data_IF_044336600734
#
_entry.id   IF_044336600734
#
_cell.length_a   1.000
_cell.length_b   1.000
_cell.length_c   1.000
_cell.angle_alpha   90.00
_cell.angle_beta   90.00
_cell.angle_gamma   90.00
#
_symmetry.space_group_name_H-M   'P 1'
#
loop_
_entity.id
_entity.type
_entity.pdbx_description
1 polymer ?
#
# COMPACT_ATOMS: atom_id res chain seq x y z
N UNK A 1 22.50 1.43 18.83
CA UNK A 1 21.98 0.07 18.14
C UNK A 1 21.00 1.08 17.03
N UNK A 2 19.69 1.11 17.13
CA UNK A 2 18.69 1.42 16.88
C UNK A 2 18.93 2.98 15.23
N UNK A 3 19.57 3.83 16.79
CA UNK A 3 19.48 5.00 16.39
C UNK A 3 21.03 5.29 15.37
N UNK A 4 21.90 3.89 15.28
CA UNK A 4 22.92 4.14 14.40
C UNK A 4 22.71 3.26 12.51
N UNK A 5 21.88 2.13 12.84
CA UNK A 5 20.92 1.74 12.01
C UNK A 5 20.26 2.77 10.97
N UNK A 6 19.66 2.95 12.17
CA UNK A 6 18.63 4.35 11.02
C UNK A 6 18.89 5.68 10.81
N UNK A 7 20.20 5.73 10.58
CA UNK A 7 21.71 6.40 9.57
C UNK A 7 21.81 5.94 8.74
N UNK A 8 21.56 5.00 8.39
CA UNK A 8 21.91 4.31 7.06
C UNK A 8 21.68 4.80 5.96
N UNK A 9 21.74 5.17 4.82
CA UNK A 9 20.71 6.14 3.92
C UNK A 9 19.65 5.26 3.02
N UNK A 10 20.01 3.88 3.06
CA UNK A 10 19.26 2.90 2.43
C UNK A 10 17.85 2.85 3.51
N UNK A 11 18.44 2.76 5.12
CA UNK A 11 17.47 2.40 5.95
C UNK A 11 15.71 3.67 6.07
N UNK A 12 16.78 4.99 5.89
CA UNK A 12 15.87 5.80 5.99
C UNK A 12 15.42 6.44 4.70
N UNK A 13 15.34 6.04 3.50
CA UNK A 13 14.91 5.49 1.81
C UNK A 13 13.88 5.04 2.13
N UNK A 14 14.10 3.94 3.01
CA UNK A 14 12.80 2.48 3.15
C UNK A 14 11.87 3.24 4.39
N UNK A 15 12.16 3.70 4.67
CA UNK A 15 11.36 4.38 6.10
C UNK A 15 10.17 5.81 5.32
N UNK A 16 10.83 6.50 4.82
CA UNK A 16 10.49 7.57 4.12
C UNK A 16 9.59 6.91 3.08
N UNK A 17 9.90 6.16 2.30
CA UNK A 17 8.67 5.21 1.31
C UNK A 17 7.91 4.67 1.36
N UNK A 18 8.21 4.03 2.44
CA UNK A 18 6.62 3.09 3.46
C UNK A 18 5.73 4.66 4.32
N UNK A 19 6.16 5.34 4.95
CA UNK A 19 5.16 6.55 5.10
C UNK A 19 4.87 7.03 4.03
N UNK A 20 5.36 7.72 2.96
CA UNK A 20 4.86 8.04 1.81
C UNK A 20 3.30 7.35 1.49
N UNK A 21 3.33 6.29 0.96
CA UNK A 21 3.30 5.05 0.97
C UNK A 21 1.59 4.77 1.91
N UNK A 22 2.28 5.12 3.18
CA UNK A 22 1.09 5.31 4.18
C UNK A 22 -0.03 6.46 4.34
N UNK A 23 0.60 7.40 4.04
CA UNK A 23 0.49 9.21 3.68
C UNK A 23 -0.46 8.97 2.61
N UNK A 24 -0.16 8.23 1.67
CA UNK A 24 -0.96 8.27 0.40
C UNK A 24 -2.49 7.31 0.67
N UNK A 25 -2.05 6.35 1.13
CA UNK A 25 -2.81 5.57 1.36
C UNK A 25 -4.14 6.31 2.41
N UNK A 26 -3.89 6.75 3.56
CA UNK A 26 -4.55 7.69 4.74
C UNK A 26 -5.63 8.68 3.38
N UNK A 27 -4.57 9.39 2.66
CA UNK A 27 -5.55 10.16 1.78
C UNK A 27 -6.50 9.37 1.13
N UNK A 28 -6.47 8.57 0.44
CA UNK A 28 -7.09 7.76 -0.31
C UNK A 28 -8.66 7.20 0.53
N UNK A 29 -8.24 6.69 1.70
CA UNK A 29 -8.55 6.27 2.83
C UNK A 29 -10.21 7.41 3.02
N UNK A 30 -9.95 8.73 3.14
CA UNK A 30 -10.18 9.64 3.69
C UNK A 30 -11.31 10.39 2.45
N UNK A 31 -10.64 10.27 1.29
CA UNK A 31 -11.14 11.16 0.76
C UNK A 31 -11.52 10.94 -0.89
N UNK A 32 -11.28 9.38 -1.00
CA UNK A 32 -11.75 8.52 -2.21
C UNK A 32 -13.10 8.61 -2.33
N UNK A 33 -13.91 8.55 -1.14
CA UNK A 33 -15.43 7.77 -0.98
C UNK A 33 -15.75 9.26 -1.19
N UNK A 34 -15.75 10.81 -0.60
CA UNK A 34 -15.91 11.97 -0.79
C UNK A 34 -15.62 12.15 -2.56
N UNK A 35 -14.59 11.75 -3.55
CA UNK A 35 -14.45 12.15 -4.78
C UNK A 35 -15.30 11.60 -5.52
N UNK A 36 -15.45 10.41 -5.36
CA UNK A 36 -16.47 9.14 -6.18
C UNK A 36 -17.76 9.81 -5.64
N UNK A 37 -18.32 10.17 -4.50
CA UNK A 37 -19.87 10.68 -4.45
C UNK A 37 -19.94 11.35 -5.30
N UNK A 38 -19.24 12.89 -5.20
CA UNK A 38 -19.09 13.86 -5.95
C UNK A 38 -19.12 13.69 -7.54
N UNK A 39 -18.92 12.94 -7.78
CA UNK A 39 -19.10 12.33 -9.11
C UNK A 39 -20.31 11.59 -9.78
N UNK A 40 -21.12 11.36 -8.72
CA UNK A 40 -22.52 11.09 -8.87
C UNK A 40 -22.70 9.32 -8.89
N UNK A 41 -20.84 8.46 -8.29
CA UNK A 41 -21.26 6.72 -8.02
C UNK A 41 -22.32 6.58 -7.36
N UNK A 42 -23.10 5.52 -7.42
CA UNK A 42 -24.31 5.10 -6.28
C UNK A 42 -23.23 4.29 -5.00
N UNK A 43 -24.40 4.47 -3.93
CA UNK A 43 -23.76 4.15 -2.61
C UNK A 43 -23.45 2.08 -2.89
N UNK A 44 -23.98 1.72 -3.62
CA UNK A 44 -23.83 -0.13 -3.48
C UNK A 44 -22.39 -0.29 -4.59
N UNK A 45 -21.88 0.74 -5.53
CA UNK A 45 -20.56 0.90 -6.44
C UNK A 45 -19.65 1.17 -5.04
N UNK A 46 -20.05 2.09 -4.29
CA UNK A 46 -18.95 2.42 -3.37
C UNK A 46 -18.64 0.81 -2.42
N UNK A 47 -20.04 0.39 -1.99
CA UNK A 47 -20.02 -0.71 -1.00
C UNK A 47 -19.28 -1.72 -1.54
N UNK A 48 -19.51 -2.08 -3.19
CA UNK A 48 -18.70 -3.09 -3.95
C UNK A 48 -17.07 -2.75 -3.71
N UNK A 49 -16.59 -1.43 -4.17
CA UNK A 49 -15.31 -1.08 -3.61
C UNK A 49 -14.65 -1.92 -2.61
N UNK A 50 -14.97 -1.53 -1.41
CA UNK A 50 -14.43 -1.68 0.06
C UNK A 50 -14.74 -3.26 -0.45
N UNK A 51 -15.42 -4.60 -0.62
CA UNK A 51 -15.74 -5.18 -0.64
C UNK A 51 -14.61 -5.97 -2.05
N UNK A 52 -14.34 -5.69 -2.69
CA UNK A 52 -13.54 -6.10 -3.57
C UNK A 52 -12.10 -5.89 -3.39
N UNK A 53 -11.75 -4.64 -2.43
CA UNK A 53 -10.39 -4.03 -2.03
C UNK A 53 -10.08 -5.13 -0.29
N UNK A 54 -11.19 -5.81 0.41
CA UNK A 54 -11.38 -6.67 1.26
C UNK A 54 -10.89 -8.41 0.42
N UNK A 55 -11.44 -8.39 -0.12
CA UNK A 55 -11.22 -9.99 -0.96
C UNK A 55 -10.17 -10.06 -1.46
N UNK A 56 -9.68 -8.90 -2.47
CA UNK A 56 -8.38 -8.77 -2.88
C UNK A 56 -7.04 -9.05 -1.77
N UNK A 57 -7.32 -8.09 -0.67
CA UNK A 57 -5.97 -8.89 0.44
C UNK A 57 -6.01 -10.13 0.75
N UNK A 58 -7.09 -10.76 0.56
CA UNK A 58 -6.76 -12.08 1.04
C UNK A 58 -5.99 -13.26 0.47
N UNK A 59 -5.65 -13.38 -1.28
CA UNK A 59 -4.58 -13.73 -1.47
C UNK A 59 -3.35 -12.87 -1.63
N UNK A 60 -3.19 -12.14 -1.79
CA UNK A 60 -2.00 -10.71 -1.80
C UNK A 60 -1.35 -11.22 -0.38
N UNK A 61 -2.17 -11.22 0.79
CA UNK A 61 -1.66 -11.92 2.39
C UNK A 61 -1.17 -13.04 2.09
N UNK A 62 -1.73 -14.27 1.77
CA UNK A 62 -1.58 -15.60 1.47
C UNK A 62 -0.41 -15.83 0.90
N UNK A 63 -0.29 -15.00 -0.73
CA UNK A 63 0.82 -15.07 -1.37
C UNK A 63 1.97 -14.42 -1.12
N UNK A 64 2.16 -13.50 -0.18
CA UNK A 64 3.14 -12.48 0.16
C UNK A 64 4.27 -12.98 0.03
N UNK A 65 4.86 -14.10 1.13
CA UNK A 65 6.02 -14.76 0.83
C UNK A 65 6.20 -15.38 -0.29
N UNK A 66 5.49 -15.71 -0.71
CA UNK A 66 5.86 -16.25 -2.20
C UNK A 66 6.20 -14.62 -3.54
N UNK A 67 5.76 -13.83 -3.23
CA UNK A 67 6.10 -12.41 -3.90
C UNK A 67 7.46 -12.16 -3.23
N UNK A 68 7.88 -12.01 -1.90
CA UNK A 68 8.46 -11.80 -1.71
C UNK A 68 9.91 -12.37 -1.69
N UNK A 69 10.17 -13.83 -1.55
CA UNK A 69 10.79 -14.27 -2.36
C UNK A 69 11.41 -14.11 -3.74
N UNK A 70 10.16 -13.98 -4.42
CA UNK A 70 10.43 -13.83 -5.87
C UNK A 70 10.92 -12.64 -6.55
N UNK A 71 10.20 -11.25 -5.96
CA UNK A 71 11.01 -10.16 -5.74
C UNK A 71 11.91 -9.37 -5.24
N UNK A 72 12.36 -10.18 -3.93
CA UNK A 72 12.82 -9.57 -2.41
C UNK A 72 11.48 -8.67 -1.91
N UNK A 73 11.75 -8.31 -0.23
CA UNK A 73 11.19 -7.19 0.35
C UNK A 73 10.90 -6.08 0.08
N UNK A 74 12.17 -5.68 -0.92
CA UNK A 74 12.57 -4.00 -1.17
C UNK A 74 11.66 -4.00 -2.15
N UNK A 75 12.14 -5.33 -2.98
CA UNK A 75 11.23 -4.96 -4.36
C UNK A 75 9.79 -4.75 -4.67
N UNK A 76 9.29 -5.70 -3.52
CA UNK A 76 7.50 -5.60 -3.65
C UNK A 76 7.15 -4.38 -2.87
N UNK A 77 7.75 -3.78 -2.00
CA UNK A 77 7.56 -2.23 -1.14
C UNK A 77 7.68 -1.08 -2.55
N UNK A 78 8.91 -1.62 -3.50
CA UNK A 78 8.66 -0.61 -4.79
C UNK A 78 7.92 -0.38 -5.77
N UNK A 79 7.39 -2.12 -6.14
CA UNK A 79 6.08 -2.42 -6.99
C UNK A 79 4.84 -1.91 -6.18
N UNK A 80 4.65 -1.82 -4.81
CA UNK A 80 3.77 -0.97 -4.35
C UNK A 80 3.42 0.18 -3.98
N UNK A 81 5.00 1.19 -4.19
CA UNK A 81 4.80 2.34 -4.41
C UNK A 81 4.20 2.85 -5.96
N UNK A 82 5.01 2.06 -6.82
CA UNK A 82 4.75 2.27 -7.78
C UNK A 82 2.81 2.15 -8.79
N UNK A 83 2.42 0.89 -7.96
CA UNK A 83 1.19 0.68 -7.85
C UNK A 83 0.20 1.90 -7.09
N UNK A 84 0.54 2.28 -6.30
CA UNK A 84 -0.32 3.32 -5.53
C UNK A 84 0.22 4.46 -6.52
N UNK A 85 1.13 5.06 -6.63
CA UNK A 85 1.06 6.15 -7.55
C UNK A 85 0.03 5.54 -8.87
N UNK A 86 0.17 4.83 -9.60
CA UNK A 86 -1.07 4.20 -10.84
C UNK A 86 -2.47 3.98 -10.22
N UNK A 87 -2.95 3.63 -9.08
CA UNK A 87 -4.02 4.19 -8.44
C UNK A 87 -4.63 5.44 -8.37
N UNK A 88 -3.66 6.37 -7.95
CA UNK A 88 -4.15 7.86 -7.76
C UNK A 88 -4.12 8.70 -9.05
N UNK A 89 -3.15 8.48 -9.89
CA UNK A 89 -3.30 8.57 -11.09
C UNK A 89 -4.72 8.59 -11.84
N UNK A 90 -5.28 7.08 -11.48
CA UNK A 90 -5.82 6.21 -12.23
C UNK A 90 -7.65 7.13 -11.40
N UNK A 91 -7.56 7.38 -10.38
CA UNK A 91 -8.94 7.96 -9.44
C UNK A 91 -9.06 9.75 -9.77
N UNK A 92 -7.97 9.85 -10.14
CA UNK A 92 -7.39 11.70 -10.66
C UNK A 92 -8.28 11.31 -12.09
N UNK A 93 -8.32 10.59 -13.32
CA UNK A 93 -8.60 10.43 -14.07
C UNK A 93 -10.27 10.29 -14.27
N UNK A 94 -10.75 10.07 -13.67
CA UNK A 94 -12.31 9.84 -12.84
C UNK A 94 -12.95 11.10 -12.96
N UNK A 95 -13.45 10.98 -14.12
CA UNK A 95 -14.77 12.22 -14.11
C UNK A 95 -14.09 12.88 -15.64
N UNK A 96 -13.02 13.56 -15.30
CA UNK A 96 -12.29 14.43 -16.52
C UNK A 96 -11.92 13.78 -18.03
N UNK A 97 -11.48 12.68 -17.85
CA UNK A 97 -11.41 11.68 -19.07
C UNK A 97 -11.70 10.42 -18.60
N UNK A 98 -12.27 9.50 -18.27
CA UNK A 98 -12.97 8.40 -17.40
C UNK A 98 -14.52 8.91 -17.39
N UNK A 99 -15.68 8.93 -18.32
CA UNK A 99 -17.04 9.65 -18.01
C UNK A 99 -17.51 8.18 -17.00
N UNK A 100 -17.57 7.23 -16.87
CA UNK A 100 -18.31 6.83 -16.13
C UNK A 100 -17.19 6.15 -15.09
N UNK A 101 -17.74 6.56 -14.10
CA UNK A 101 -17.02 6.94 -12.58
C UNK A 101 -16.89 5.65 -11.75
N UNK A 102 -17.93 4.60 -11.83
CA UNK A 102 -18.01 3.12 -11.84
C UNK A 102 -16.86 2.24 -11.95
N UNK A 103 -16.21 2.71 -12.76
CA UNK A 103 -15.01 1.98 -13.28
C UNK A 103 -13.72 2.47 -12.57
N UNK A 104 -13.88 2.72 -11.54
CA UNK A 104 -12.94 2.75 -10.28
C UNK A 104 -13.06 1.32 -9.40
N UNK A 105 -14.19 0.15 -10.24
CA UNK A 105 -14.16 -1.00 -9.42
C UNK A 105 -12.85 -1.74 -10.14
N UNK A 106 -12.29 -1.53 -11.32
CA UNK A 106 -11.43 -2.43 -11.72
C UNK A 106 -10.19 -1.69 -11.34
N UNK A 107 -9.67 -1.02 -10.44
CA UNK A 107 -8.74 -0.58 -9.68
C UNK A 107 -8.40 -0.73 -8.77
N UNK A 108 -9.59 -1.24 -7.80
CA UNK A 108 -9.54 -2.14 -6.85
C UNK A 108 -9.09 -2.98 -6.33
N UNK A 109 -8.87 -4.01 -7.20
CA UNK A 109 -7.94 -4.91 -6.66
C UNK A 109 -6.76 -4.89 -6.63
N UNK A 110 -5.55 -4.09 -7.23
CA UNK A 110 -4.83 -4.13 -6.86
C UNK A 110 -4.09 -3.43 -5.17
N UNK A 111 -5.19 -3.28 -4.33
CA UNK A 111 -5.15 -2.72 -3.02
C UNK A 111 -4.78 -4.01 -2.22
N UNK A 112 -4.34 -5.68 -2.57
CA UNK A 112 -3.83 -6.30 -2.12
C UNK A 112 -2.35 -6.11 -2.55
N UNK A 113 -2.06 -5.33 -3.60
CA UNK A 113 -0.71 -5.03 -4.05
C UNK A 113 -0.20 -3.53 -2.70
N UNK A 114 -1.11 -2.95 -2.79
CA UNK A 114 -0.55 -1.72 -2.33
C UNK A 114 -0.58 -1.61 -1.07
N UNK A 115 -1.60 -2.48 -0.29
CA UNK A 115 -1.86 -2.65 1.38
C UNK A 115 -1.10 -4.02 1.77
N UNK A 116 -1.72 -4.93 1.70
CA UNK A 116 -1.36 -6.75 2.13
C UNK A 116 0.18 -7.06 1.85
N UNK A 117 0.28 -7.31 0.10
CA UNK A 117 1.73 -7.60 -0.03
C UNK A 117 2.65 -6.42 0.36
N UNK A 118 2.39 -5.36 0.06
CA UNK A 118 3.26 -3.85 0.90
C UNK A 118 3.57 -3.81 2.22
N UNK A 119 2.01 -4.09 3.12
CA UNK A 119 2.80 -4.64 4.80
C UNK A 119 3.78 -5.79 5.21
N UNK A 120 3.47 -6.77 4.42
CA UNK A 120 4.23 -8.03 4.79
C UNK A 120 5.19 -7.72 4.91
N UNK A 121 5.48 -7.38 3.10
CA UNK A 121 7.08 -6.59 2.60
C UNK A 121 7.86 -6.16 3.63
N UNK A 122 7.31 -4.94 3.90
CA UNK A 122 7.26 -3.99 4.89
C UNK A 122 7.88 -4.21 6.04
N UNK A 123 6.80 -5.28 6.72
CA UNK A 123 7.64 -5.94 8.14
C UNK A 123 8.64 -6.77 7.93
N UNK A 124 8.59 -7.70 7.15
CA UNK A 124 10.10 -8.32 7.18
C UNK A 124 11.05 -7.87 6.49
N UNK A 125 10.99 -6.63 5.59
CA UNK A 125 12.63 -5.71 5.59
C UNK A 125 13.17 -5.13 6.70
N UNK A 126 11.93 -4.54 7.34
CA UNK A 126 12.19 -3.95 8.83
C UNK A 126 12.93 -5.60 9.27
N UNK A 127 12.80 -6.69 9.68
CA UNK A 127 13.53 -7.89 10.21
C UNK A 127 14.46 -8.01 9.41
N UNK A 128 14.74 -7.77 8.24
CA UNK A 128 16.35 -8.12 7.77
C UNK A 128 17.14 -6.80 7.96
N UNK A 129 16.54 -5.80 8.27
CA UNK A 129 17.78 -4.77 7.99
C UNK A 129 18.27 -4.35 10.10
N UNK A 130 17.49 -5.33 10.56
CA UNK A 130 17.69 -5.04 12.31
C UNK A 130 18.61 -5.67 12.89
N UNK A 131 18.96 -4.76 13.96
CA UNK A 131 20.54 -5.48 14.50
C UNK A 131 20.11 -6.57 15.33
N UNK A 132 21.06 -7.12 15.74
CA UNK A 132 20.84 -8.84 16.37
C UNK A 132 19.74 -8.04 17.73
N UNK A 133 18.99 -9.07 17.81
CA UNK A 133 18.37 -8.98 19.35
C UNK A 133 17.20 -7.96 18.83
N UNK A 134 17.15 -6.98 18.06
CA UNK A 134 15.77 -5.69 17.84
C UNK A 134 15.16 -5.96 16.38
N UNK A 135 15.07 -7.24 16.10
CA UNK A 135 14.06 -7.64 15.09
C UNK A 135 12.42 -6.60 15.49
N UNK A 136 12.05 -7.33 16.38
CA UNK A 136 10.72 -7.25 16.90
C UNK A 136 10.34 -5.40 17.35
N UNK A 137 11.22 -4.98 17.60
CA UNK A 137 11.58 -3.29 17.87
C UNK A 137 11.36 -2.81 16.39
N UNK A 138 12.29 -3.10 15.36
CA UNK A 138 12.04 -2.49 13.87
C UNK A 138 10.87 -2.59 13.33
N UNK A 139 10.48 -4.01 13.64
CA UNK A 139 8.79 -4.17 13.05
C UNK A 139 7.86 -3.41 13.79
N UNK A 140 7.99 -3.22 14.83
CA UNK A 140 6.89 -2.33 15.75
C UNK A 140 6.68 -1.07 15.19
N UNK A 141 8.73 -0.58 15.06
CA UNK A 141 8.41 0.83 14.26
C UNK A 141 8.19 0.96 12.90
N UNK A 142 8.33 -0.33 12.22
CA UNK A 142 7.51 0.21 10.99
C UNK A 142 6.08 -0.38 10.54
N UNK A 143 5.61 -0.98 11.69
CA UNK A 143 4.07 -1.58 12.15
C UNK A 143 3.43 0.06 12.46
N UNK A 144 4.09 1.10 13.25
CA UNK A 144 3.41 2.17 13.68
C UNK A 144 4.00 3.15 12.84
N UNK A 145 4.54 3.34 11.56
CA UNK A 145 3.97 3.93 10.91
C UNK A 145 2.75 4.21 9.74
#
# INVERSE_FOLDING_TARGET
ALATVSRRPEVASFFLLVTSIGVAMGINNSVLFLHLSSLGVSNSVLGMSVFLTAIAELPFFFYASNLIAYFSARGVVNIAAATMVLRLLYYSLLGPVITNADWVLLVEPLHGITFAAMWTASVTYAEEIAPPGLAVSMQGLCSGL
#
